data_IF_184352050949
#
_entry.id   IF_184352050949
#
_cell.length_a   1.000
_cell.length_b   1.000
_cell.length_c   1.000
_cell.angle_alpha   90.00
_cell.angle_beta   90.00
_cell.angle_gamma   90.00
#
_symmetry.space_group_name_H-M   'P 1'
#
loop_
_entity.id
_entity.type
_entity.pdbx_description
1 polymer ?
2 non-polymer ?
3 non-polymer ?
4 non-polymer ?
5 water ?
#
# COMPACT_ATOMS: atom_id res chain seq x y z
N UNK A 12 28.28 -5.01 -12.87
CA UNK A 12 29.37 -4.06 -13.11
C UNK A 12 29.24 -2.86 -12.17
N UNK A 13 30.38 -2.23 -11.88
CA UNK A 13 30.39 -1.07 -11.00
C UNK A 13 29.48 0.02 -11.55
N UNK A 14 28.54 0.49 -10.71
CA UNK A 14 27.73 1.63 -11.05
C UNK A 14 26.44 1.35 -11.79
N UNK A 15 26.14 0.09 -12.14
CA UNK A 15 24.94 -0.23 -12.92
C UNK A 15 23.70 0.02 -12.08
N UNK A 16 22.71 0.71 -12.67
CA UNK A 16 21.42 1.00 -11.98
C UNK A 16 20.38 0.18 -12.74
N UNK A 17 19.97 -0.94 -12.19
CA UNK A 17 19.03 -1.83 -12.87
C UNK A 17 18.06 -2.44 -11.87
N UNK A 18 16.82 -2.67 -12.28
CA UNK A 18 15.85 -3.40 -11.47
C UNK A 18 15.84 -4.82 -12.05
N UNK A 19 16.17 -5.80 -11.26
CA UNK A 19 16.31 -7.21 -11.69
C UNK A 19 15.22 -8.08 -11.08
N UNK A 20 14.84 -9.14 -11.77
CA UNK A 20 13.96 -10.15 -11.14
C UNK A 20 14.87 -10.97 -10.24
N UNK A 21 14.64 -10.96 -8.95
CA UNK A 21 15.36 -11.80 -8.00
C UNK A 21 14.45 -12.97 -7.68
N UNK A 22 14.92 -14.18 -7.98
CA UNK A 22 14.19 -15.39 -7.64
C UNK A 22 14.55 -15.82 -6.24
N UNK A 23 13.52 -16.18 -5.47
CA UNK A 23 13.69 -16.49 -4.06
C UNK A 23 13.83 -18.00 -3.87
N UNK A 48 0.67 -29.07 -9.12
CA UNK A 48 -0.68 -28.52 -8.83
C UNK A 48 -0.48 -27.15 -8.17
N UNK A 49 -0.56 -26.06 -8.91
CA UNK A 49 -0.27 -24.72 -8.38
C UNK A 49 -1.00 -23.65 -9.19
N UNK A 50 -1.17 -22.47 -8.61
CA UNK A 50 -1.72 -21.28 -9.29
C UNK A 50 -0.68 -20.19 -9.09
N UNK A 51 -0.09 -19.64 -10.15
CA UNK A 51 0.96 -18.60 -10.04
C UNK A 51 0.34 -17.28 -10.47
N UNK A 52 0.63 -16.19 -9.80
CA UNK A 52 0.09 -14.87 -10.17
C UNK A 52 1.06 -13.81 -9.66
N UNK A 53 1.08 -12.71 -10.38
CA UNK A 53 1.91 -11.57 -10.05
C UNK A 53 1.07 -10.38 -9.60
N UNK A 54 1.68 -9.55 -8.76
CA UNK A 54 1.04 -8.38 -8.15
C UNK A 54 1.99 -7.20 -8.25
N UNK A 55 1.45 -6.10 -8.72
CA UNK A 55 2.18 -4.82 -8.82
C UNK A 55 1.51 -3.81 -7.87
N UNK A 56 2.27 -3.12 -7.02
CA UNK A 56 1.77 -2.04 -6.15
C UNK A 56 2.45 -0.77 -6.64
N UNK A 57 1.70 0.26 -7.01
CA UNK A 57 2.31 1.47 -7.58
C UNK A 57 1.54 2.72 -7.18
N UNK A 58 2.18 3.66 -6.48
CA UNK A 58 1.62 5.00 -6.22
C UNK A 58 2.04 5.80 -7.47
N UNK A 59 1.11 6.17 -8.34
CA UNK A 59 1.43 6.75 -9.67
C UNK A 59 1.56 8.27 -9.64
N UNK A 60 1.29 8.91 -8.51
CA UNK A 60 1.38 10.35 -8.33
C UNK A 60 0.23 11.07 -9.05
N UNK A 61 -0.73 11.57 -8.27
CA UNK A 61 -1.84 12.32 -8.83
C UNK A 61 -1.37 13.67 -9.34
N UNK A 62 -1.82 14.05 -10.54
CA UNK A 62 -1.39 15.34 -11.10
C UNK A 62 -1.79 16.51 -10.22
N UNK A 63 -3.02 16.49 -9.67
CA UNK A 63 -3.45 17.57 -8.80
C UNK A 63 -2.53 17.68 -7.59
N UNK A 64 -2.18 16.53 -7.00
CA UNK A 64 -1.30 16.54 -5.83
C UNK A 64 0.13 16.95 -6.19
N UNK A 65 0.60 16.59 -7.38
CA UNK A 65 1.89 17.07 -7.85
C UNK A 65 1.89 18.58 -7.91
N UNK A 66 0.88 19.16 -8.57
CA UNK A 66 0.82 20.60 -8.76
C UNK A 66 0.59 21.34 -7.45
N UNK A 67 -0.15 20.74 -6.51
CA UNK A 67 -0.39 21.36 -5.22
C UNK A 67 0.84 21.33 -4.33
N UNK A 68 1.81 20.48 -4.65
CA UNK A 68 3.02 20.28 -3.86
C UNK A 68 4.25 20.51 -4.71
N UNK A 69 4.21 21.56 -5.51
CA UNK A 69 5.24 21.78 -6.52
C UNK A 69 6.62 21.94 -5.90
N UNK A 70 6.70 22.34 -4.63
CA UNK A 70 7.99 22.48 -3.96
C UNK A 70 8.72 21.15 -3.81
N UNK A 71 8.01 20.02 -3.84
CA UNK A 71 8.64 18.72 -3.74
C UNK A 71 9.31 18.30 -5.04
N UNK A 72 8.97 18.98 -6.16
CA UNK A 72 9.37 18.57 -7.51
C UNK A 72 10.23 19.62 -8.19
N UNK A 73 10.80 20.46 -7.35
CA UNK A 73 11.70 21.51 -7.89
C UNK A 73 12.92 21.01 -8.75
N UNK A 74 13.31 19.78 -8.38
CA UNK A 74 14.47 19.16 -9.01
C UNK A 74 14.18 18.63 -10.40
N UNK A 75 12.91 18.56 -10.79
CA UNK A 75 12.51 17.92 -12.05
C UNK A 75 12.55 18.92 -13.20
N UNK A 76 12.98 18.45 -14.36
CA UNK A 76 12.83 19.25 -15.57
C UNK A 76 11.34 19.50 -15.81
N UNK A 77 10.99 20.75 -16.11
CA UNK A 77 9.58 21.10 -16.17
C UNK A 77 8.77 20.23 -17.12
N UNK A 78 9.24 19.91 -18.33
CA UNK A 78 8.39 19.15 -19.26
C UNK A 78 8.01 17.77 -18.75
N UNK A 79 8.79 17.18 -17.85
CA UNK A 79 8.51 15.81 -17.43
C UNK A 79 7.36 15.74 -16.44
N UNK A 80 6.85 16.88 -15.98
CA UNK A 80 5.82 16.84 -14.95
C UNK A 80 4.40 16.86 -15.50
N UNK A 81 4.20 17.21 -16.77
CA UNK A 81 2.85 17.28 -17.31
C UNK A 81 2.22 15.90 -17.40
N UNK A 82 0.92 15.83 -17.12
CA UNK A 82 0.21 14.55 -17.20
C UNK A 82 0.28 13.97 -18.61
N UNK A 83 0.30 14.82 -19.64
CA UNK A 83 0.42 14.33 -21.01
C UNK A 83 1.75 13.61 -21.24
N UNK A 84 2.77 13.93 -20.44
CA UNK A 84 4.07 13.26 -20.48
C UNK A 84 4.08 12.02 -19.58
N UNK A 85 3.54 12.15 -18.36
CA UNK A 85 3.68 11.10 -17.38
C UNK A 85 2.81 9.88 -17.69
N UNK A 86 1.55 10.11 -18.08
CA UNK A 86 0.66 8.96 -18.23
C UNK A 86 1.16 7.97 -19.28
N UNK A 87 1.61 8.39 -20.47
CA UNK A 87 2.15 7.38 -21.40
C UNK A 87 3.28 6.56 -20.82
N UNK A 88 4.15 7.17 -20.01
CA UNK A 88 5.22 6.41 -19.37
C UNK A 88 4.67 5.41 -18.36
N UNK A 89 3.71 5.83 -17.55
CA UNK A 89 3.13 4.94 -16.54
C UNK A 89 2.43 3.77 -17.20
N UNK A 90 1.65 4.05 -18.25
CA UNK A 90 0.95 2.98 -18.95
C UNK A 90 1.94 2.03 -19.60
N UNK A 91 3.03 2.55 -20.17
CA UNK A 91 4.03 1.69 -20.79
C UNK A 91 4.67 0.76 -19.76
N UNK A 92 4.93 1.27 -18.56
CA UNK A 92 5.47 0.42 -17.49
C UNK A 92 4.48 -0.67 -17.12
N UNK A 93 3.21 -0.31 -16.94
CA UNK A 93 2.21 -1.30 -16.57
C UNK A 93 2.10 -2.37 -17.65
N UNK A 94 2.12 -1.95 -18.91
CA UNK A 94 2.06 -2.90 -20.01
C UNK A 94 3.29 -3.80 -20.03
N UNK A 95 4.46 -3.23 -19.74
CA UNK A 95 5.69 -4.00 -19.80
C UNK A 95 5.69 -5.14 -18.80
N UNK A 96 5.29 -4.87 -17.57
CA UNK A 96 5.33 -5.90 -16.53
C UNK A 96 4.16 -6.87 -16.62
N UNK A 97 3.05 -6.45 -17.22
CA UNK A 97 1.92 -7.35 -17.49
C UNK A 97 1.53 -8.12 -16.23
N UNK A 98 1.41 -7.41 -15.12
CA UNK A 98 1.08 -8.08 -13.86
C UNK A 98 -0.38 -8.55 -13.84
N UNK A 99 -0.63 -9.64 -13.12
CA UNK A 99 -1.98 -10.17 -13.04
C UNK A 99 -2.90 -9.31 -12.18
N UNK A 100 -2.36 -8.66 -11.15
CA UNK A 100 -3.11 -7.84 -10.23
C UNK A 100 -2.36 -6.52 -10.10
N UNK A 101 -3.09 -5.41 -10.19
CA UNK A 101 -2.54 -4.08 -9.97
C UNK A 101 -3.21 -3.44 -8.77
N UNK A 102 -2.40 -2.95 -7.85
CA UNK A 102 -2.85 -2.18 -6.70
C UNK A 102 -2.25 -0.79 -6.89
N UNK A 103 -3.07 0.17 -7.26
CA UNK A 103 -2.60 1.51 -7.56
C UNK A 103 -3.07 2.49 -6.50
N UNK A 104 -2.23 3.47 -6.21
CA UNK A 104 -2.59 4.59 -5.35
C UNK A 104 -2.40 5.89 -6.10
N UNK A 105 -3.03 6.95 -5.58
CA UNK A 105 -3.01 8.30 -6.17
C UNK A 105 -3.58 8.29 -7.58
N UNK A 106 -4.63 7.50 -7.78
CA UNK A 106 -5.37 7.42 -9.03
C UNK A 106 -6.40 8.54 -9.02
N UNK A 107 -6.19 9.55 -9.86
CA UNK A 107 -7.03 10.74 -9.88
C UNK A 107 -8.32 10.47 -10.65
N UNK A 108 -9.46 10.87 -10.06
CA UNK A 108 -10.75 10.44 -10.58
C UNK A 108 -10.97 10.85 -12.03
N UNK A 109 -10.72 12.12 -12.38
CA UNK A 109 -11.02 12.56 -13.73
C UNK A 109 -10.15 11.82 -14.75
N UNK A 110 -8.85 11.70 -14.46
CA UNK A 110 -7.96 10.96 -15.33
C UNK A 110 -8.31 9.49 -15.37
N UNK A 111 -8.78 8.93 -14.25
CA UNK A 111 -9.15 7.52 -14.23
C UNK A 111 -10.28 7.25 -15.22
N UNK A 112 -11.32 8.08 -15.19
CA UNK A 112 -12.43 7.87 -16.09
C UNK A 112 -12.07 8.12 -17.55
N UNK A 113 -11.26 9.15 -17.81
CA UNK A 113 -11.00 9.56 -19.18
C UNK A 113 -9.96 8.68 -19.87
N UNK A 114 -8.97 8.19 -19.11
CA UNK A 114 -7.79 7.59 -19.70
C UNK A 114 -7.29 6.32 -19.00
N UNK A 115 -7.13 6.34 -17.68
CA UNK A 115 -6.53 5.17 -16.98
C UNK A 115 -7.43 3.94 -17.05
N UNK A 116 -8.68 4.06 -16.65
CA UNK A 116 -9.57 2.88 -16.67
C UNK A 116 -9.75 2.38 -18.11
N UNK A 117 -10.02 3.19 -19.14
CA UNK A 117 -10.17 2.63 -20.48
C UNK A 117 -8.88 1.95 -20.95
N UNK A 118 -7.72 2.53 -20.65
CA UNK A 118 -6.47 1.93 -21.09
C UNK A 118 -6.24 0.59 -20.41
N UNK A 119 -6.51 0.50 -19.11
CA UNK A 119 -6.32 -0.78 -18.42
C UNK A 119 -7.33 -1.82 -18.89
N UNK A 120 -8.56 -1.39 -19.08
CA UNK A 120 -9.57 -2.32 -19.63
C UNK A 120 -9.19 -2.94 -21.02
N UNK A 121 -8.50 -2.08 -21.79
CA UNK A 121 -8.04 -2.53 -23.10
C UNK A 121 -6.96 -3.59 -22.99
N UNK A 122 -6.20 -3.58 -21.89
CA UNK A 122 -5.14 -4.55 -21.64
C UNK A 122 -5.67 -5.83 -20.98
N UNK A 123 -6.97 -5.96 -20.72
CA UNK A 123 -7.55 -7.18 -20.16
C UNK A 123 -7.80 -7.11 -18.68
N UNK A 124 -7.75 -5.93 -18.08
CA UNK A 124 -7.99 -5.80 -16.63
C UNK A 124 -9.43 -5.41 -16.34
N UNK A 125 -9.99 -5.99 -15.29
CA UNK A 125 -11.24 -5.48 -14.68
C UNK A 125 -10.76 -4.52 -13.58
N UNK A 126 -11.29 -3.31 -13.49
CA UNK A 126 -10.82 -2.28 -12.57
C UNK A 126 -11.89 -1.91 -11.57
N UNK A 127 -11.50 -1.80 -10.29
CA UNK A 127 -12.37 -1.31 -9.23
C UNK A 127 -11.69 -0.15 -8.49
N UNK A 128 -12.43 0.92 -8.26
CA UNK A 128 -11.89 2.15 -7.70
C UNK A 128 -12.57 2.52 -6.40
N UNK A 129 -11.80 3.15 -5.53
CA UNK A 129 -12.35 3.81 -4.35
C UNK A 129 -11.64 5.14 -4.16
N UNK A 130 -12.38 6.22 -4.36
CA UNK A 130 -11.84 7.56 -4.22
C UNK A 130 -11.83 7.98 -2.76
N UNK A 131 -10.82 8.77 -2.37
CA UNK A 131 -10.83 9.42 -1.07
C UNK A 131 -12.08 10.28 -0.95
N UNK A 132 -12.53 10.47 0.29
CA UNK A 132 -13.77 11.15 0.59
C UNK A 132 -13.55 12.66 0.64
N UNK A 133 -14.59 13.43 0.94
CA UNK A 133 -14.29 14.86 0.98
C UNK A 133 -13.84 15.47 -0.35
N UNK A 134 -12.99 16.51 -0.27
CA UNK A 134 -12.58 17.30 -1.44
C UNK A 134 -11.39 16.72 -2.16
N UNK A 135 -11.01 15.52 -1.84
CA UNK A 135 -9.78 14.95 -2.34
C UNK A 135 -10.00 14.40 -3.74
N UNK A 136 -8.99 14.48 -4.60
CA UNK A 136 -9.20 14.15 -6.01
C UNK A 136 -8.87 12.72 -6.43
N UNK A 137 -8.36 11.89 -5.53
CA UNK A 137 -7.65 10.69 -5.91
C UNK A 137 -8.05 9.54 -5.00
N UNK A 138 -7.64 8.34 -5.40
CA UNK A 138 -7.93 7.19 -4.59
C UNK A 138 -7.16 5.96 -4.99
N UNK A 139 -7.64 4.83 -4.49
CA UNK A 139 -7.02 3.53 -4.72
C UNK A 139 -7.79 2.76 -5.79
N UNK A 140 -7.06 2.00 -6.58
CA UNK A 140 -7.69 1.07 -7.51
C UNK A 140 -7.08 -0.31 -7.33
N UNK A 141 -7.90 -1.34 -7.47
CA UNK A 141 -7.43 -2.71 -7.60
C UNK A 141 -7.95 -3.24 -8.92
N UNK A 142 -7.05 -3.71 -9.76
CA UNK A 142 -7.37 -4.20 -11.09
C UNK A 142 -6.81 -5.60 -11.23
N UNK A 143 -7.46 -6.45 -11.99
CA UNK A 143 -6.98 -7.84 -12.13
C UNK A 143 -7.33 -8.35 -13.53
N UNK A 144 -6.49 -9.23 -14.06
CA UNK A 144 -6.73 -9.78 -15.42
C UNK A 144 -7.99 -10.64 -15.33
N UNK A 145 -8.97 -10.44 -16.19
CA UNK A 145 -10.20 -11.28 -16.12
C UNK A 145 -9.91 -12.71 -16.60
N UNK A 146 -8.85 -12.95 -17.36
CA UNK A 146 -8.38 -14.29 -17.75
C UNK A 146 -7.88 -15.07 -16.52
N UNK A 147 -7.40 -14.41 -15.47
CA UNK A 147 -6.81 -15.09 -14.29
C UNK A 147 -7.78 -15.21 -13.10
N UNK A 148 -8.77 -14.34 -12.98
CA UNK A 148 -9.66 -14.39 -11.79
C UNK A 148 -11.09 -13.95 -12.11
N UNK A 149 -12.02 -14.44 -11.29
CA UNK A 149 -13.36 -13.89 -11.21
C UNK A 149 -13.51 -13.09 -9.92
N UNK A 150 -14.41 -12.13 -9.93
CA UNK A 150 -14.62 -11.26 -8.79
C UNK A 150 -15.73 -11.82 -7.91
N UNK A 151 -15.43 -12.04 -6.63
CA UNK A 151 -16.45 -12.49 -5.70
C UNK A 151 -17.08 -11.34 -4.92
N UNK A 152 -16.28 -10.36 -4.50
CA UNK A 152 -16.84 -9.23 -3.77
C UNK A 152 -15.90 -8.03 -3.82
N UNK A 153 -16.51 -6.86 -3.70
CA UNK A 153 -15.82 -5.57 -3.66
C UNK A 153 -16.17 -4.92 -2.33
N UNK A 154 -15.15 -4.53 -1.57
CA UNK A 154 -15.32 -4.13 -0.18
C UNK A 154 -14.54 -2.85 0.07
N UNK A 155 -15.15 -1.70 -0.18
CA UNK A 155 -14.46 -0.44 0.09
C UNK A 155 -14.37 -0.16 1.58
N UNK A 156 -13.38 0.65 1.96
CA UNK A 156 -13.20 1.09 3.33
C UNK A 156 -13.01 2.60 3.32
N UNK A 157 -13.84 3.31 4.07
CA UNK A 157 -13.67 4.75 4.29
C UNK A 157 -13.12 4.97 5.69
N UNK A 158 -11.96 5.61 5.80
CA UNK A 158 -11.42 5.86 7.12
C UNK A 158 -12.04 7.09 7.78
N UNK A 159 -12.73 7.90 7.01
CA UNK A 159 -13.39 9.09 7.57
C UNK A 159 -14.66 8.66 8.32
N UNK A 160 -14.77 8.95 9.61
CA UNK A 160 -16.01 8.68 10.36
C UNK A 160 -16.52 10.02 10.89
N UNK A 161 -17.66 10.54 10.45
CA UNK A 161 -18.11 11.83 10.94
C UNK A 161 -18.49 11.77 12.42
N UNK A 162 -18.79 10.59 12.96
CA UNK A 162 -19.20 10.42 14.35
C UNK A 162 -18.03 10.20 15.30
N UNK A 163 -16.80 10.21 14.82
CA UNK A 163 -15.61 9.92 15.62
C UNK A 163 -14.59 11.02 15.31
N UNK A 164 -14.37 11.93 16.26
CA UNK A 164 -13.53 13.08 15.99
C UNK A 164 -12.12 12.69 15.56
N UNK A 165 -11.60 11.58 16.09
CA UNK A 165 -10.26 11.14 15.72
C UNK A 165 -10.13 10.95 14.21
N UNK A 166 -11.16 10.38 13.60
CA UNK A 166 -11.08 9.90 12.22
C UNK A 166 -11.63 10.95 11.26
N UNK A 167 -10.94 12.09 11.22
CA UNK A 167 -11.37 13.23 10.44
C UNK A 167 -10.66 13.35 9.10
N UNK A 168 -9.94 12.32 8.67
CA UNK A 168 -9.16 12.37 7.43
C UNK A 168 -9.81 11.51 6.34
N UNK A 169 -9.54 11.87 5.08
CA UNK A 169 -10.29 11.35 3.93
C UNK A 169 -9.70 10.09 3.31
N UNK A 170 -8.73 9.45 3.94
CA UNK A 170 -8.09 8.29 3.34
C UNK A 170 -9.04 7.10 3.25
N UNK A 171 -8.68 6.18 2.36
CA UNK A 171 -9.51 5.02 2.06
C UNK A 171 -8.68 3.77 1.85
N UNK A 172 -9.39 2.64 1.80
CA UNK A 172 -8.83 1.38 1.38
C UNK A 172 -9.83 0.63 0.52
N UNK A 173 -9.39 -0.49 -0.03
CA UNK A 173 -10.25 -1.31 -0.89
C UNK A 173 -9.78 -2.75 -0.76
N UNK A 174 -10.75 -3.66 -0.63
CA UNK A 174 -10.46 -5.08 -0.46
C UNK A 174 -11.32 -5.84 -1.47
N UNK A 175 -10.67 -6.63 -2.33
CA UNK A 175 -11.40 -7.48 -3.25
C UNK A 175 -11.22 -8.93 -2.83
N UNK A 176 -12.25 -9.74 -3.06
CA UNK A 176 -12.12 -11.18 -2.93
C UNK A 176 -12.22 -11.76 -4.34
N UNK A 177 -11.17 -12.46 -4.75
CA UNK A 177 -11.01 -12.96 -6.12
C UNK A 177 -10.97 -14.49 -6.15
N UNK A 178 -11.57 -15.10 -7.16
CA UNK A 178 -11.54 -16.57 -7.33
C UNK A 178 -10.57 -16.88 -8.46
N UNK A 179 -9.44 -17.57 -8.22
CA UNK A 179 -8.55 -17.96 -9.30
C UNK A 179 -9.31 -18.79 -10.35
N UNK A 180 -9.07 -18.53 -11.64
CA UNK A 180 -9.74 -19.25 -12.75
C UNK A 180 -8.94 -20.49 -13.12
N UNK A 181 -9.21 -21.62 -12.47
CA UNK A 181 -8.56 -22.93 -12.74
C UNK A 181 -9.61 -24.04 -12.58
N UNK A 186 -9.90 -24.80 -5.07
CA UNK A 186 -8.93 -23.73 -4.92
C UNK A 186 -9.54 -22.61 -4.06
N UNK A 187 -8.79 -22.13 -3.06
CA UNK A 187 -9.33 -21.03 -2.27
C UNK A 187 -9.37 -19.73 -3.06
N UNK A 188 -10.21 -18.83 -2.57
CA UNK A 188 -10.16 -17.45 -3.01
C UNK A 188 -8.89 -16.78 -2.50
N UNK A 189 -8.57 -15.63 -3.11
CA UNK A 189 -7.47 -14.78 -2.69
C UNK A 189 -8.05 -13.40 -2.35
N UNK A 190 -7.64 -12.86 -1.21
CA UNK A 190 -8.08 -11.57 -0.76
C UNK A 190 -6.98 -10.57 -1.06
N UNK A 191 -7.30 -9.54 -1.84
CA UNK A 191 -6.34 -8.50 -2.20
C UNK A 191 -6.79 -7.19 -1.60
N UNK A 192 -5.92 -6.56 -0.83
CA UNK A 192 -6.21 -5.31 -0.15
C UNK A 192 -5.24 -4.24 -0.61
N UNK A 193 -5.70 -2.99 -0.63
CA UNK A 193 -4.92 -1.85 -1.06
C UNK A 193 -5.34 -0.64 -0.24
N UNK A 194 -4.35 0.18 0.14
CA UNK A 194 -4.66 1.40 0.86
C UNK A 194 -3.58 2.43 0.63
N UNK A 195 -3.89 3.66 1.06
CA UNK A 195 -2.95 4.77 1.10
C UNK A 195 -3.25 5.48 2.42
N UNK A 196 -2.39 5.26 3.42
CA UNK A 196 -2.64 5.82 4.75
C UNK A 196 -2.26 7.30 4.80
N UNK A 197 -2.84 7.99 5.78
CA UNK A 197 -2.55 9.40 6.04
C UNK A 197 -1.06 9.69 6.01
N UNK A 198 -0.65 10.77 5.33
CA UNK A 198 0.75 11.16 5.28
C UNK A 198 1.21 11.77 6.61
N UNK A 199 0.44 12.73 7.15
CA UNK A 199 0.85 13.57 8.28
C UNK A 199 1.70 12.83 9.30
N UNK A 200 3.00 13.15 9.38
CA UNK A 200 3.89 12.36 10.25
C UNK A 200 3.57 12.39 11.73
N UNK A 201 3.00 13.46 12.23
CA UNK A 201 2.68 13.56 13.67
C UNK A 201 1.55 12.60 14.06
N UNK A 202 0.59 12.38 13.17
CA UNK A 202 -0.65 11.67 13.55
C UNK A 202 -0.59 10.15 13.40
N UNK A 203 0.23 9.50 14.21
CA UNK A 203 0.36 8.04 14.28
C UNK A 203 -0.89 7.41 14.86
N UNK A 204 -1.60 8.14 15.70
CA UNK A 204 -2.89 7.68 16.26
C UNK A 204 -3.87 7.46 15.10
N UNK A 205 -3.97 8.40 14.17
CA UNK A 205 -4.83 8.20 13.02
C UNK A 205 -4.31 7.07 12.14
N UNK A 206 -3.00 7.04 11.89
CA UNK A 206 -2.44 5.99 11.03
C UNK A 206 -2.77 4.60 11.55
N UNK A 207 -2.52 4.35 12.85
CA UNK A 207 -2.78 3.01 13.40
C UNK A 207 -4.25 2.68 13.36
N UNK A 208 -5.12 3.66 13.55
CA UNK A 208 -6.55 3.40 13.52
C UNK A 208 -7.01 3.09 12.08
N UNK A 209 -6.50 3.84 11.11
CA UNK A 209 -6.78 3.52 9.71
C UNK A 209 -6.31 2.12 9.37
N UNK A 210 -5.09 1.77 9.77
CA UNK A 210 -4.62 0.41 9.53
C UNK A 210 -5.53 -0.62 10.18
N UNK A 211 -5.96 -0.38 11.42
CA UNK A 211 -6.85 -1.31 12.10
C UNK A 211 -8.16 -1.48 11.32
N UNK A 212 -8.66 -0.40 10.73
CA UNK A 212 -9.89 -0.48 9.95
C UNK A 212 -9.68 -1.34 8.71
N UNK A 213 -8.55 -1.19 8.02
CA UNK A 213 -8.26 -2.06 6.88
C UNK A 213 -8.13 -3.51 7.33
N UNK A 214 -7.38 -3.75 8.41
CA UNK A 214 -7.21 -5.11 8.89
C UNK A 214 -8.53 -5.75 9.30
N UNK A 215 -9.43 -4.97 9.91
CA UNK A 215 -10.75 -5.51 10.26
C UNK A 215 -11.53 -5.89 9.01
N UNK A 216 -11.48 -5.07 7.96
CA UNK A 216 -12.18 -5.45 6.74
C UNK A 216 -11.59 -6.74 6.17
N UNK A 217 -10.27 -6.85 6.14
CA UNK A 217 -9.63 -8.08 5.66
C UNK A 217 -10.06 -9.27 6.49
N UNK A 218 -10.10 -9.11 7.81
CA UNK A 218 -10.49 -10.24 8.65
C UNK A 218 -11.90 -10.73 8.32
N UNK A 219 -12.79 -9.83 7.94
CA UNK A 219 -14.13 -10.26 7.59
C UNK A 219 -14.20 -10.87 6.19
N UNK A 220 -13.51 -10.25 5.23
CA UNK A 220 -13.62 -10.71 3.85
C UNK A 220 -12.86 -12.02 3.63
N UNK A 221 -11.68 -12.17 4.26
CA UNK A 221 -10.84 -13.35 4.04
C UNK A 221 -11.24 -14.55 4.89
N UNK A 222 -12.18 -14.38 5.81
CA UNK A 222 -12.63 -15.50 6.62
C UNK A 222 -13.29 -16.58 5.76
N UNK A 223 -12.91 -17.83 6.04
CA UNK A 223 -13.40 -19.00 5.34
C UNK A 223 -14.28 -19.84 6.24
N UNK A 224 -15.05 -20.74 5.60
CA UNK A 224 -16.00 -21.57 6.33
C UNK A 224 -15.31 -22.48 7.32
N UNK A 225 -14.04 -22.82 7.08
CA UNK A 225 -13.28 -23.68 7.98
C UNK A 225 -12.56 -22.90 9.07
N UNK A 226 -12.82 -21.60 9.18
CA UNK A 226 -12.29 -20.81 10.28
C UNK A 226 -10.92 -20.24 10.06
N UNK A 227 -10.24 -20.62 8.99
CA UNK A 227 -8.98 -20.02 8.64
C UNK A 227 -9.21 -18.87 7.67
N UNK A 228 -8.15 -18.11 7.40
CA UNK A 228 -8.21 -17.03 6.42
C UNK A 228 -7.68 -17.55 5.09
N UNK A 229 -8.30 -17.11 3.99
CA UNK A 229 -7.78 -17.41 2.66
C UNK A 229 -6.49 -16.62 2.47
N UNK A 230 -5.71 -16.93 1.44
CA UNK A 230 -4.48 -16.16 1.20
C UNK A 230 -4.78 -14.68 1.03
N UNK A 231 -3.91 -13.85 1.61
CA UNK A 231 -4.03 -12.39 1.60
C UNK A 231 -2.80 -11.79 0.95
N UNK A 232 -3.02 -10.82 0.07
CA UNK A 232 -1.98 -9.91 -0.40
C UNK A 232 -2.46 -8.52 -0.07
N UNK A 233 -1.68 -7.80 0.74
CA UNK A 233 -2.02 -6.46 1.22
C UNK A 233 -0.95 -5.49 0.74
N UNK A 234 -1.34 -4.62 -0.19
CA UNK A 234 -0.45 -3.67 -0.81
C UNK A 234 -0.76 -2.25 -0.35
N UNK A 235 0.20 -1.37 -0.53
CA UNK A 235 -0.14 0.04 -0.50
C UNK A 235 1.01 0.93 -0.10
N UNK A 236 0.67 2.21 0.02
CA UNK A 236 1.54 3.25 0.54
C UNK A 236 1.09 3.49 1.98
N UNK A 237 1.89 3.00 2.92
CA UNK A 237 1.59 3.07 4.35
C UNK A 237 2.18 4.29 5.02
N UNK A 238 2.94 5.10 4.28
CA UNK A 238 3.56 6.31 4.82
C UNK A 238 4.28 6.00 6.14
N UNK A 239 4.89 4.82 6.20
CA UNK A 239 5.59 4.35 7.37
C UNK A 239 6.79 3.56 6.89
N UNK A 240 7.89 3.64 7.63
CA UNK A 240 9.16 3.09 7.17
C UNK A 240 9.49 1.75 7.79
N UNK A 241 10.42 0.99 7.20
CA UNK A 241 10.76 -0.32 7.76
C UNK A 241 11.27 -0.21 9.18
N UNK A 242 10.81 -1.14 10.01
CA UNK A 242 11.20 -1.17 11.40
C UNK A 242 10.46 -0.21 12.30
N UNK A 243 9.60 0.64 11.74
CA UNK A 243 8.80 1.53 12.57
C UNK A 243 7.82 0.71 13.39
N UNK A 244 7.25 1.30 14.45
CA UNK A 244 6.22 0.58 15.20
C UNK A 244 5.07 0.08 14.34
N UNK A 245 4.59 0.90 13.40
CA UNK A 245 3.49 0.45 12.55
C UNK A 245 3.92 -0.73 11.68
N UNK A 246 5.11 -0.67 11.08
CA UNK A 246 5.61 -1.79 10.29
C UNK A 246 5.75 -3.04 11.14
N UNK A 247 6.33 -2.90 12.34
CA UNK A 247 6.54 -4.05 13.20
C UNK A 247 5.21 -4.69 13.59
N UNK A 248 4.18 -3.86 13.82
CA UNK A 248 2.86 -4.40 14.12
C UNK A 248 2.36 -5.29 12.98
N UNK A 249 2.48 -4.82 11.74
CA UNK A 249 2.03 -5.64 10.62
C UNK A 249 2.77 -6.96 10.59
N UNK A 250 4.10 -6.91 10.73
CA UNK A 250 4.91 -8.10 10.55
C UNK A 250 4.77 -9.07 11.72
N UNK A 251 4.66 -8.58 12.95
CA UNK A 251 4.65 -9.44 14.12
C UNK A 251 3.26 -9.81 14.60
N UNK A 252 2.24 -9.03 14.23
CA UNK A 252 0.92 -9.26 14.77
C UNK A 252 0.71 -8.77 16.17
N UNK A 253 1.64 -7.98 16.71
CA UNK A 253 1.53 -7.45 18.06
C UNK A 253 2.31 -6.15 18.13
N UNK A 254 1.84 -5.26 19.00
CA UNK A 254 2.52 -4.00 19.24
C UNK A 254 2.18 -3.56 20.66
N UNK A 255 3.21 -3.39 21.48
CA UNK A 255 3.07 -2.77 22.79
C UNK A 255 3.30 -1.28 22.58
N UNK A 256 2.26 -0.49 22.66
CA UNK A 256 2.33 0.96 22.36
C UNK A 256 2.41 1.80 23.64
N UNK A 257 2.68 1.20 24.79
CA UNK A 257 2.85 1.97 26.01
C UNK A 257 3.95 3.00 25.85
N UNK A 258 3.65 4.27 26.16
CA UNK A 258 4.62 5.33 26.10
C UNK A 258 5.00 5.81 24.71
N UNK A 259 4.33 5.34 23.67
CA UNK A 259 4.76 5.65 22.31
C UNK A 259 4.19 6.99 21.85
N UNK A 260 5.02 7.98 21.55
CA UNK A 260 4.50 9.25 21.03
C UNK A 260 3.84 9.07 19.67
N UNK A 261 2.80 9.89 19.42
CA UNK A 261 2.04 9.72 18.18
C UNK A 261 2.91 9.91 16.93
N UNK A 262 3.91 10.76 17.01
CA UNK A 262 4.76 10.99 15.86
C UNK A 262 5.85 9.97 15.64
N UNK A 263 6.01 8.99 16.53
CA UNK A 263 7.01 7.95 16.38
C UNK A 263 6.44 6.68 15.77
N UNK A 264 5.13 6.63 15.54
CA UNK A 264 4.47 5.44 15.03
C UNK A 264 5.00 5.06 13.66
N UNK A 265 5.13 6.04 12.77
CA UNK A 265 5.43 5.76 11.37
C UNK A 265 6.90 5.75 11.05
N UNK A 266 7.73 6.36 11.89
CA UNK A 266 9.17 6.43 11.63
C UNK A 266 9.52 7.47 10.58
N UNK A 267 8.55 8.25 10.11
CA UNK A 267 8.80 9.32 9.10
C UNK A 267 9.55 10.46 9.79
N UNK A 268 10.27 11.28 9.06
CA UNK A 268 10.96 12.45 9.67
C UNK A 268 9.92 13.30 10.43
N UNK A 269 10.20 13.53 11.71
CA UNK A 269 9.37 14.23 12.70
C UNK A 269 10.29 15.00 13.66
N UNK A 270 9.77 15.99 14.40
CA UNK A 270 10.53 16.73 15.45
C UNK A 270 10.94 15.78 16.58
N UNK A 271 10.11 14.78 16.90
CA UNK A 271 10.31 13.84 18.03
C UNK A 271 10.37 14.61 19.37
N UNK A 272 9.61 15.69 19.52
CA UNK A 272 9.51 16.58 20.71
C UNK A 272 8.08 17.12 20.87
N UNK A 273 7.59 17.31 22.08
CA UNK A 273 6.29 17.93 22.40
C UNK A 273 5.08 17.12 21.96
N UNK A 274 5.23 15.83 21.72
CA UNK A 274 4.13 15.03 21.16
C UNK A 274 3.37 14.29 22.25
N UNK A 275 2.06 14.20 22.07
CA UNK A 275 1.16 13.43 22.93
C UNK A 275 1.49 11.95 22.77
N UNK A 276 1.35 11.18 23.84
CA UNK A 276 1.50 9.73 23.87
C UNK A 276 0.18 9.09 23.48
N UNK A 277 0.22 7.97 22.75
CA UNK A 277 -1.00 7.28 22.31
C UNK A 277 -1.94 6.99 23.47
N UNK A 278 -3.25 7.17 23.24
CA UNK A 278 -4.23 6.78 24.26
C UNK A 278 -4.33 5.25 24.36
N UNK A 279 -4.77 4.78 25.52
CA UNK A 279 -5.09 3.38 25.74
C UNK A 279 -6.59 3.30 26.02
N UNK A 280 -7.42 2.78 25.09
CA UNK A 280 -7.09 2.32 23.75
C UNK A 280 -6.85 3.52 22.81
N UNK A 281 -6.33 3.19 21.63
CA UNK A 281 -5.96 4.23 20.68
C UNK A 281 -7.18 4.95 20.15
N UNK A 282 -8.24 4.19 19.88
CA UNK A 282 -9.48 4.69 19.24
C UNK A 282 -10.67 4.36 20.15
N UNK A 283 -11.78 5.11 20.05
CA UNK A 283 -12.90 4.89 20.95
C UNK A 283 -13.75 3.64 20.67
N UNK A 284 -14.58 3.20 21.63
CA UNK A 284 -15.44 2.04 21.44
C UNK A 284 -16.48 2.16 20.32
N UNK A 285 -16.88 3.36 19.92
CA UNK A 285 -17.89 3.55 18.85
C UNK A 285 -17.32 3.22 17.45
N UNK A 286 -16.01 3.02 17.28
CA UNK A 286 -15.45 2.51 16.03
C UNK A 286 -15.94 1.07 15.79
N UNK A 287 -16.09 0.28 16.84
CA UNK A 287 -16.55 -1.11 16.70
C UNK A 287 -15.46 -2.05 16.22
N UNK A 288 -14.23 -1.75 16.57
CA UNK A 288 -13.08 -2.61 16.23
C UNK A 288 -12.34 -2.93 17.53
N UNK A 289 -12.06 -4.21 17.78
CA UNK A 289 -11.38 -4.65 19.02
C UNK A 289 -9.89 -4.37 18.94
N UNK A 290 -9.18 -4.62 20.03
CA UNK A 290 -7.70 -4.50 20.09
C UNK A 290 -7.01 -5.60 19.26
N UNK A 291 -7.71 -6.65 18.81
CA UNK A 291 -7.20 -7.65 17.87
C UNK A 291 -7.52 -7.23 16.43
N UNK A 292 -8.02 -6.01 16.19
CA UNK A 292 -8.28 -5.49 14.85
C UNK A 292 -9.33 -6.31 14.10
N UNK A 293 -10.36 -6.74 14.82
CA UNK A 293 -11.52 -7.37 14.19
C UNK A 293 -12.77 -6.57 14.53
N UNK A 294 -13.74 -6.61 13.63
CA UNK A 294 -15.02 -5.99 13.95
C UNK A 294 -15.64 -6.67 15.17
N UNK A 295 -16.33 -5.90 15.99
CA UNK A 295 -17.02 -6.39 17.16
C UNK A 295 -18.39 -5.73 17.28
N UNK A 296 -19.32 -6.46 17.88
CA UNK A 296 -20.62 -5.91 18.18
C UNK A 296 -20.45 -4.89 19.29
N UNK A 297 -20.86 -3.64 19.04
CA UNK A 297 -20.79 -2.62 20.06
C UNK A 297 -21.91 -2.78 21.08
N UNK A 298 -21.62 -2.41 22.31
CA UNK A 298 -22.64 -2.47 23.36
C UNK A 298 -22.83 -1.11 24.02
N UNK A 299 -23.96 -0.95 24.69
CA UNK A 299 -24.25 0.26 25.47
C UNK A 299 -23.33 0.28 26.68
N UNK A 300 -23.16 1.43 27.36
CA UNK A 300 -22.28 1.55 28.54
C UNK A 300 -22.65 0.60 29.67
N UNK A 327 -5.26 -3.20 28.24
CA UNK A 327 -3.81 -3.04 28.21
C UNK A 327 -3.38 -2.31 26.93
N UNK A 328 -2.13 -1.88 26.89
CA UNK A 328 -1.63 -1.09 25.77
C UNK A 328 -0.98 -1.96 24.70
N UNK A 329 -1.73 -2.95 24.23
CA UNK A 329 -1.26 -3.86 23.22
C UNK A 329 -2.29 -3.99 22.11
N UNK A 330 -1.81 -3.91 20.88
CA UNK A 330 -2.59 -4.20 19.70
C UNK A 330 -2.16 -5.55 19.16
N UNK A 331 -3.10 -6.28 18.58
CA UNK A 331 -2.77 -7.53 17.92
C UNK A 331 -3.54 -7.59 16.60
N UNK A 332 -3.11 -8.50 15.74
CA UNK A 332 -3.94 -8.97 14.62
C UNK A 332 -3.69 -10.47 14.50
N UNK A 333 -4.56 -11.15 13.75
CA UNK A 333 -4.54 -12.61 13.68
C UNK A 333 -3.94 -13.15 12.39
N UNK A 334 -3.26 -12.33 11.61
CA UNK A 334 -2.68 -12.77 10.35
C UNK A 334 -1.22 -13.16 10.55
N UNK A 335 -0.67 -13.85 9.55
CA UNK A 335 0.75 -14.20 9.49
C UNK A 335 1.26 -13.62 8.17
N UNK A 336 1.80 -12.41 8.24
CA UNK A 336 2.18 -11.65 7.06
C UNK A 336 3.68 -11.47 6.95
N UNK A 337 4.20 -11.66 5.75
CA UNK A 337 5.57 -11.38 5.41
C UNK A 337 5.59 -10.21 4.43
N UNK A 338 6.74 -9.57 4.32
CA UNK A 338 6.96 -8.50 3.36
C UNK A 338 7.72 -9.07 2.17
N UNK A 339 7.29 -8.70 0.96
CA UNK A 339 8.01 -9.14 -0.24
C UNK A 339 9.46 -8.70 -0.19
N UNK A 340 9.70 -7.44 0.15
CA UNK A 340 11.02 -6.86 0.17
C UNK A 340 11.64 -6.89 1.56
N UNK A 341 12.97 -7.00 1.61
CA UNK A 341 13.71 -7.08 2.85
C UNK A 341 14.27 -5.74 3.31
N UNK A 342 14.19 -4.69 2.48
CA UNK A 342 14.38 -3.30 2.85
C UNK A 342 15.84 -2.85 2.90
N UNK A 343 16.81 -3.75 2.81
CA UNK A 343 18.22 -3.40 2.85
C UNK A 343 18.94 -4.30 1.85
N UNK A 344 19.92 -3.76 1.14
CA UNK A 344 20.68 -4.60 0.22
C UNK A 344 21.67 -5.45 1.01
N UNK A 345 21.71 -6.76 0.75
CA UNK A 345 22.47 -7.65 1.65
C UNK A 345 23.97 -7.38 1.65
N UNK A 346 24.56 -7.03 0.51
CA UNK A 346 26.01 -6.89 0.48
C UNK A 346 26.47 -5.64 1.23
N UNK A 347 25.64 -4.59 1.24
CA UNK A 347 26.06 -3.29 1.72
C UNK A 347 25.33 -2.80 2.95
N UNK A 348 24.14 -3.31 3.25
CA UNK A 348 23.32 -2.74 4.30
C UNK A 348 22.62 -1.45 3.91
N UNK A 349 22.79 -0.99 2.67
CA UNK A 349 22.19 0.28 2.26
C UNK A 349 20.67 0.09 2.13
N UNK A 350 19.87 1.05 2.58
CA UNK A 350 18.41 0.88 2.50
C UNK A 350 17.88 0.94 1.08
N UNK A 351 16.87 0.11 0.84
CA UNK A 351 15.99 0.27 -0.31
C UNK A 351 15.08 1.47 -0.09
N UNK A 352 14.76 2.17 -1.19
CA UNK A 352 13.77 3.24 -1.15
C UNK A 352 12.70 2.93 -2.18
N UNK A 353 11.49 3.44 -1.93
CA UNK A 353 10.37 3.34 -2.87
C UNK A 353 9.85 4.70 -3.31
N UNK A 354 10.38 5.80 -2.78
CA UNK A 354 9.98 7.15 -3.15
C UNK A 354 11.21 8.05 -3.03
N UNK A 355 11.30 9.08 -3.88
CA UNK A 355 12.49 9.94 -3.87
C UNK A 355 12.20 11.29 -4.50
N UNK A 356 11.82 12.27 -3.68
CA UNK A 356 11.64 13.62 -4.17
C UNK A 356 12.50 14.60 -3.38
N UNK A 357 12.25 15.90 -3.52
CA UNK A 357 13.13 16.94 -2.94
C UNK A 357 13.22 16.83 -1.42
N UNK A 358 12.20 16.32 -0.73
CA UNK A 358 12.24 16.29 0.75
C UNK A 358 12.25 14.89 1.35
N UNK A 359 12.20 13.82 0.56
CA UNK A 359 12.11 12.45 1.13
C UNK A 359 12.68 11.38 0.21
N UNK A 360 13.44 10.43 0.75
CA UNK A 360 13.84 9.22 0.04
C UNK A 360 13.84 8.06 1.04
N UNK A 361 12.79 7.25 1.02
CA UNK A 361 12.52 6.25 2.03
C UNK A 361 11.69 5.13 1.39
N UNK A 362 11.57 4.01 2.09
CA UNK A 362 10.57 3.00 1.76
C UNK A 362 9.30 3.34 2.54
N UNK A 363 8.18 3.55 1.83
CA UNK A 363 6.86 3.67 2.43
C UNK A 363 5.85 2.75 1.77
N UNK A 364 6.23 2.10 0.68
CA UNK A 364 5.36 1.21 -0.07
C UNK A 364 5.73 -0.24 0.20
N UNK A 365 4.71 -1.11 0.27
CA UNK A 365 4.91 -2.51 0.63
C UNK A 365 3.98 -3.41 -0.15
N UNK A 366 4.41 -4.66 -0.32
CA UNK A 366 3.52 -5.79 -0.61
C UNK A 366 3.69 -6.77 0.54
N UNK A 367 2.65 -6.94 1.35
CA UNK A 367 2.61 -7.93 2.40
C UNK A 367 1.77 -9.12 1.92
N UNK A 368 2.11 -10.31 2.40
CA UNK A 368 1.39 -11.50 1.96
C UNK A 368 1.35 -12.55 3.05
N UNK A 369 0.29 -13.37 3.02
CA UNK A 369 0.16 -14.49 3.94
C UNK A 369 1.28 -15.48 3.75
N UNK A 370 1.97 -15.81 4.84
CA UNK A 370 3.07 -16.77 4.70
C UNK A 370 3.28 -17.57 5.97
N UNK A 371 3.80 -18.78 5.78
CA UNK A 371 4.27 -19.64 6.86
C UNK A 371 5.47 -19.01 7.53
N UNK A 387 -3.64 -19.86 5.04
CA UNK A 387 -3.61 -19.76 3.58
C UNK A 387 -2.31 -19.15 3.12
N UNK A 388 -1.20 -19.86 3.25
CA UNK A 388 0.12 -19.33 2.88
C UNK A 388 0.34 -19.22 1.37
N UNK A 389 1.16 -18.27 0.95
CA UNK A 389 1.59 -18.10 -0.45
C UNK A 389 3.11 -18.25 -0.47
N UNK A 390 3.66 -18.75 -1.55
CA UNK A 390 5.12 -18.82 -1.71
C UNK A 390 5.55 -17.65 -2.59
N UNK A 391 6.53 -16.90 -2.14
CA UNK A 391 7.10 -15.84 -2.95
C UNK A 391 8.11 -16.46 -3.91
N UNK A 392 7.83 -16.35 -5.21
CA UNK A 392 8.74 -16.91 -6.20
C UNK A 392 9.81 -15.91 -6.64
N UNK A 393 9.45 -14.64 -6.78
CA UNK A 393 10.37 -13.64 -7.31
C UNK A 393 9.86 -12.26 -6.96
N UNK A 394 10.78 -11.29 -6.98
CA UNK A 394 10.44 -9.89 -6.77
C UNK A 394 11.33 -9.04 -7.68
N UNK A 395 10.84 -7.84 -8.01
CA UNK A 395 11.58 -6.92 -8.87
C UNK A 395 12.40 -6.00 -7.96
N UNK A 396 13.72 -6.11 -8.03
CA UNK A 396 14.56 -5.45 -7.05
C UNK A 396 14.37 -3.93 -7.07
N UNK A 397 14.54 -3.30 -5.92
CA UNK A 397 14.36 -1.85 -5.69
C UNK A 397 15.73 -1.16 -5.88
N UNK A 398 15.80 0.12 -5.59
CA UNK A 398 17.01 0.94 -5.77
C UNK A 398 17.31 1.68 -4.49
N UNK A 399 18.51 2.23 -4.42
CA UNK A 399 18.94 3.08 -3.29
C UNK A 399 18.63 4.55 -3.59
N UNK A 400 18.72 5.37 -2.56
CA UNK A 400 18.54 6.83 -2.65
C UNK A 400 19.61 7.36 -3.62
N UNK A 401 20.84 6.89 -3.49
CA UNK A 401 21.95 7.34 -4.36
C UNK A 401 21.65 6.97 -5.81
N UNK A 402 21.11 5.78 -6.05
CA UNK A 402 20.77 5.36 -7.42
C UNK A 402 19.76 6.35 -8.01
N UNK A 403 18.74 6.71 -7.24
CA UNK A 403 17.69 7.60 -7.75
C UNK A 403 18.22 9.02 -7.96
N UNK A 404 19.11 9.52 -7.11
CA UNK A 404 19.65 10.85 -7.40
C UNK A 404 20.62 10.83 -8.59
N UNK A 405 21.20 9.66 -8.92
CA UNK A 405 22.02 9.56 -10.12
C UNK A 405 21.19 9.84 -11.36
N UNK A 406 19.89 9.50 -11.33
CA UNK A 406 18.96 9.82 -12.41
C UNK A 406 18.19 11.10 -12.11
N UNK A 407 18.72 11.91 -11.20
CA UNK A 407 18.19 13.24 -10.89
C UNK A 407 16.82 13.19 -10.22
N UNK A 408 16.56 12.12 -9.47
CA UNK A 408 15.37 12.01 -8.66
C UNK A 408 14.14 11.60 -9.44
N UNK A 409 13.03 11.59 -8.71
CA UNK A 409 11.73 11.13 -9.23
C UNK A 409 10.69 12.25 -9.13
N UNK A 410 9.72 12.45 -10.04
CA UNK A 410 9.68 11.87 -11.40
C UNK A 410 10.83 12.44 -12.26
N UNK A 411 11.11 11.72 -13.32
CA UNK A 411 12.17 12.13 -14.27
C UNK A 411 11.66 11.82 -15.68
N UNK A 412 12.48 12.03 -16.69
CA UNK A 412 11.98 11.87 -18.07
C UNK A 412 11.64 10.41 -18.35
N UNK A 413 12.10 9.47 -17.54
CA UNK A 413 11.83 8.02 -17.76
C UNK A 413 10.90 7.36 -16.70
N UNK A 414 11.00 7.72 -15.43
CA UNK A 414 10.18 7.17 -14.32
C UNK A 414 9.20 8.28 -13.96
N UNK A 415 7.93 8.09 -14.21
CA UNK A 415 6.99 9.22 -14.21
C UNK A 415 6.14 9.31 -12.94
N UNK A 416 6.54 8.63 -11.86
CA UNK A 416 5.99 8.88 -10.54
C UNK A 416 7.13 9.22 -9.59
N UNK A 417 6.78 9.82 -8.45
CA UNK A 417 7.75 9.99 -7.36
C UNK A 417 7.90 8.72 -6.53
N UNK A 418 7.20 7.65 -6.88
CA UNK A 418 7.43 6.34 -6.31
C UNK A 418 7.88 5.37 -7.38
N UNK A 419 8.53 4.25 -6.92
CA UNK A 419 8.79 3.13 -7.80
C UNK A 419 7.71 2.07 -7.67
N UNK A 420 7.38 1.36 -8.74
CA UNK A 420 6.45 0.23 -8.62
C UNK A 420 7.11 -0.97 -7.97
N UNK A 421 6.36 -1.65 -7.11
CA UNK A 421 6.77 -2.90 -6.48
C UNK A 421 6.11 -4.03 -7.25
N UNK A 422 6.81 -5.16 -7.39
CA UNK A 422 6.27 -6.25 -8.18
C UNK A 422 6.74 -7.57 -7.61
N UNK A 423 5.81 -8.50 -7.45
CA UNK A 423 6.10 -9.82 -6.90
C UNK A 423 5.39 -10.88 -7.72
N UNK A 424 5.98 -12.07 -7.77
CA UNK A 424 5.32 -13.25 -8.30
C UNK A 424 5.12 -14.25 -7.18
N UNK A 425 3.90 -14.72 -7.05
CA UNK A 425 3.50 -15.65 -5.97
C UNK A 425 3.04 -16.99 -6.54
N UNK A 426 3.14 -18.01 -5.70
CA UNK A 426 2.63 -19.36 -6.03
C UNK A 426 1.62 -19.77 -4.96
N UNK A 427 0.44 -20.19 -5.33
CA UNK A 427 -0.49 -20.82 -4.39
C UNK A 427 -0.41 -22.32 -4.68
N UNK A 428 0.10 -23.10 -3.75
CA UNK A 428 0.17 -24.54 -3.89
C UNK A 428 -1.21 -25.14 -3.68
N UNK A 429 -1.58 -26.08 -4.55
CA UNK A 429 -2.90 -26.70 -4.52
C UNK A 429 -2.81 -28.20 -4.22
#
# INVERSE_FOLDING_TARGET
>A
SNAEPSSKRRKHQGVIKRNWEYICSHDKEKTKILGDKNVDPKCEDSENKFDFSVMSYNILSQDLLEDNSHLYRHCRRPVLHWSFRFPNILKEIKHFDADVLCLQEVQEDHYGAEIRPSLESLGYHCEYKMRTGRKPDGCAICFKHSKFSLLSVNPVEFFRPDISLLDRDNVGLVLLLQPKIPYAACPAICVANTHLLYNPRRGDIKLTQLAMLLAEISSVAHQKDGSFCPIVMCGDFNSVPGSPLYSFIKEGKLNYEGLPIGKVSGQEQSSRGQRILSIPIWPPNLGISQNCVYEVQQVPKVEKTDSDLTQTQLKQTEVLVTAEKLSSNLQHHFSLSSVYSHYFPDTGIPEVTTCHSRSAITVDYIFYSAEKEDVAGHPGAEVALVGGLKLLARLSLLTEQDLWTVNGLPNENNSSDHLPLLAKFRLEL
#
